data_IF_496313991577
#
_entry.id   IF_496313991577
#
_cell.length_a   1.000
_cell.length_b   1.000
_cell.length_c   1.000
_cell.angle_alpha   90.00
_cell.angle_beta   90.00
_cell.angle_gamma   90.00
#
_symmetry.space_group_name_H-M   'P 1'
#
loop_
_entity.id
_entity.type
_entity.pdbx_description
1 polymer ?
#
# COMPACT_ATOMS: atom_id res chain seq x y z
N UNK A 1 4.61 -27.25 39.12
CA UNK A 1 3.68 -26.69 38.58
C UNK A 1 4.32 -25.31 38.20
N UNK A 2 5.09 -23.87 38.70
CA UNK A 2 5.36 -22.88 38.59
C UNK A 2 6.60 -22.65 37.15
N UNK A 3 7.21 -23.85 37.19
CA UNK A 3 7.92 -23.83 36.01
C UNK A 3 7.69 -24.53 34.42
N UNK A 4 6.33 -24.75 34.61
CA UNK A 4 5.16 -25.05 33.05
C UNK A 4 4.49 -23.97 32.78
N UNK A 5 4.19 -22.73 33.43
CA UNK A 5 3.55 -21.54 33.90
C UNK A 5 4.59 -20.84 33.47
N UNK A 6 5.84 -20.31 33.26
CA UNK A 6 7.24 -19.66 33.17
C UNK A 6 7.23 -19.97 31.55
N UNK A 7 7.03 -21.70 31.22
CA UNK A 7 7.51 -22.06 29.68
C UNK A 7 6.55 -21.66 29.04
N UNK A 8 5.55 -21.75 29.35
CA UNK A 8 4.29 -21.07 28.83
C UNK A 8 4.29 -19.47 28.57
N UNK A 9 4.96 -18.90 29.21
CA UNK A 9 5.38 -17.31 29.05
C UNK A 9 6.33 -16.99 28.25
N UNK A 10 7.34 -17.92 28.34
CA UNK A 10 8.32 -17.61 27.50
C UNK A 10 8.23 -17.81 26.06
N UNK A 11 6.95 -18.84 25.66
CA UNK A 11 6.51 -19.19 24.55
C UNK A 11 5.68 -18.26 24.05
N UNK A 12 4.99 -16.95 24.63
CA UNK A 12 4.42 -16.01 24.87
C UNK A 12 5.08 -15.04 23.91
N UNK A 13 6.21 -14.41 24.07
CA UNK A 13 7.28 -13.80 23.65
C UNK A 13 7.85 -13.91 22.57
N UNK A 14 8.43 -15.38 22.34
CA UNK A 14 8.72 -16.05 20.81
C UNK A 14 8.06 -15.75 19.92
N UNK A 15 6.51 -14.80 19.85
CA UNK A 15 6.14 -14.73 18.76
C UNK A 15 6.77 -13.77 17.74
N UNK A 16 7.47 -13.05 18.31
CA UNK A 16 8.13 -11.75 17.68
C UNK A 16 9.21 -12.21 16.76
N UNK A 17 9.80 -13.59 16.94
CA UNK A 17 11.24 -14.49 16.34
C UNK A 17 10.06 -15.07 14.92
N UNK A 18 8.99 -15.53 14.80
CA UNK A 18 8.62 -16.08 13.84
C UNK A 18 8.91 -15.61 12.29
N UNK A 19 9.54 -14.28 12.14
CA UNK A 19 9.41 -13.82 10.82
C UNK A 19 11.01 -13.99 10.31
N UNK A 20 11.96 -13.97 10.85
CA UNK A 20 13.31 -14.47 11.06
C UNK A 20 13.61 -16.09 10.69
N UNK A 21 13.27 -16.66 11.91
CA UNK A 21 13.86 -18.21 11.91
C UNK A 21 12.42 -19.25 10.97
N UNK A 22 11.19 -18.69 10.27
CA UNK A 22 10.49 -19.83 9.57
C UNK A 22 10.62 -19.53 8.35
N UNK A 23 11.50 -18.78 7.79
CA UNK A 23 11.86 -18.42 6.14
C UNK A 23 10.31 -17.77 5.78
N UNK A 24 9.32 -17.08 6.83
CA UNK A 24 8.47 -16.01 6.56
C UNK A 24 8.74 -14.63 6.21
N UNK A 25 9.87 -14.25 6.28
CA UNK A 25 10.35 -13.21 5.48
C UNK A 25 9.63 -11.72 6.42
N UNK A 26 10.01 -10.79 5.96
CA UNK A 26 9.76 -9.30 6.56
C UNK A 26 9.02 -8.69 4.98
N UNK A 27 7.68 -8.09 6.44
CA UNK A 27 6.94 -7.12 4.90
C UNK A 27 7.55 -5.87 5.25
N UNK A 28 7.91 -5.18 3.74
CA UNK A 28 8.13 -3.89 3.69
C UNK A 28 7.61 -3.13 3.39
N UNK A 29 7.13 -1.69 3.68
CA UNK A 29 6.53 -0.87 3.02
C UNK A 29 7.21 0.12 2.12
N UNK A 30 7.11 0.55 0.75
CA UNK A 30 8.17 1.37 0.20
C UNK A 30 6.99 2.55 -0.62
N UNK A 31 7.24 3.66 -0.64
CA UNK A 31 6.27 4.29 -1.66
C UNK A 31 7.26 4.46 -3.26
N UNK A 32 6.07 4.21 -3.98
CA UNK A 32 6.57 4.34 -5.62
C UNK A 32 5.83 5.60 -6.18
N UNK A 33 6.20 6.35 -7.43
CA UNK A 33 5.44 7.00 -7.96
C UNK A 33 4.49 6.09 -8.91
N UNK A 34 3.35 6.43 -9.15
CA UNK A 34 2.13 5.86 -10.17
C UNK A 34 1.69 6.52 -10.77
N UNK A 35 1.66 6.21 -12.38
CA UNK A 35 0.99 7.25 -12.98
C UNK A 35 -0.46 6.60 -13.14
N UNK A 36 -1.90 7.28 -12.43
CA UNK A 36 -2.91 6.80 -12.19
C UNK A 36 -3.57 7.79 -13.33
N UNK A 37 -5.08 7.28 -13.58
CA UNK A 37 -6.41 7.47 -14.09
C UNK A 37 -7.10 7.87 -12.97
N UNK A 38 -7.45 9.13 -12.87
CA UNK A 38 -8.59 9.64 -12.38
C UNK A 38 -9.85 10.26 -13.19
N UNK A 39 -10.93 9.59 -13.14
CA UNK A 39 -12.27 9.92 -13.91
C UNK A 39 -12.83 10.16 -12.60
N UNK A 40 -14.11 11.47 -13.06
CA UNK A 40 -14.75 12.49 -12.16
C UNK A 40 -16.55 12.15 -12.91
N UNK A 41 -17.07 12.39 -12.60
CA UNK A 41 -18.81 12.13 -13.29
C UNK A 41 -19.44 13.61 -12.76
N UNK A 42 -19.52 14.98 -13.37
CA UNK A 42 -20.11 15.95 -12.99
C UNK A 42 -21.05 15.73 -12.78
N UNK A 43 -22.17 15.38 -13.35
CA UNK A 43 -23.36 14.94 -12.94
C UNK A 43 -23.24 12.96 -12.28
N UNK A 44 -22.79 12.54 -11.18
CA UNK A 44 -22.82 11.21 -10.92
C UNK A 44 -23.51 10.13 -12.06
N UNK A 45 -22.76 8.94 -11.83
CA UNK A 45 -23.12 8.03 -13.08
C UNK A 45 -24.61 7.05 -12.45
N UNK A 46 -25.51 6.82 -12.73
CA UNK A 46 -26.58 5.67 -11.84
C UNK A 46 -26.74 4.52 -12.12
N UNK A 47 -26.65 3.92 -11.01
CA UNK A 47 -26.59 2.16 -11.77
C UNK A 47 -27.84 1.84 -10.35
N UNK A 48 -28.48 0.87 -11.25
CA UNK A 48 -29.96 0.35 -10.79
C UNK A 48 -29.80 -0.93 -10.35
N UNK A 49 -30.01 -1.15 -8.98
CA UNK A 49 -29.95 -3.04 -8.49
C UNK A 49 -30.76 -3.77 -9.87
N UNK A 50 -30.04 -4.90 -9.89
CA UNK A 50 -30.96 -6.39 -10.67
C UNK A 50 -31.27 -7.70 -9.24
N UNK A 51 -32.22 -8.19 -10.41
CA UNK A 51 -32.97 -9.22 -9.61
C UNK A 51 -31.83 -10.09 -9.75
N UNK A 52 -30.81 -10.45 -10.90
CA UNK A 52 -30.22 -11.83 -11.32
C UNK A 52 -28.67 -11.17 -11.05
N UNK A 53 -27.80 -12.74 -10.85
CA UNK A 53 -26.37 -12.18 -11.32
C UNK A 53 -25.73 -12.11 -12.46
N UNK A 54 -27.10 -12.49 -13.43
CA UNK A 54 -26.73 -13.18 -15.01
C UNK A 54 -26.91 -11.80 -15.64
N UNK A 55 -27.20 -11.10 -14.89
CA UNK A 55 -27.62 -9.19 -15.81
C UNK A 55 -26.33 -8.43 -15.69
N UNK A 56 -25.37 -9.23 -14.96
CA UNK A 56 -23.84 -7.83 -14.36
C UNK A 56 -22.92 -8.99 -15.31
N UNK A 57 -22.64 -7.46 -16.00
CA UNK A 57 -21.29 -7.11 -16.97
C UNK A 57 -20.18 -7.12 -15.84
N UNK A 58 -19.36 -8.39 -15.81
CA UNK A 58 -18.24 -8.31 -14.40
C UNK A 58 -17.07 -7.74 -14.89
N UNK A 59 -16.93 -7.60 -16.39
CA UNK A 59 -15.56 -7.19 -16.83
C UNK A 59 -15.65 -5.59 -16.36
N UNK A 60 -16.48 -4.68 -15.93
CA UNK A 60 -16.69 -3.25 -15.68
C UNK A 60 -17.02 -3.43 -14.35
N UNK A 61 -16.30 -2.10 -13.67
CA UNK A 61 -16.48 -1.67 -11.99
C UNK A 61 -18.01 -1.50 -11.78
N UNK A 62 -18.81 -0.83 -12.77
CA UNK A 62 -20.19 -0.43 -12.65
C UNK A 62 -20.93 -2.36 -12.74
N UNK A 63 -20.58 -2.99 -13.30
CA UNK A 63 -21.10 -4.30 -13.19
C UNK A 63 -20.66 -4.87 -11.76
N UNK A 64 -19.49 -4.82 -11.08
CA UNK A 64 -19.02 -5.53 -9.67
C UNK A 64 -19.98 -4.78 -8.72
N UNK A 65 -20.33 -3.44 -8.81
CA UNK A 65 -21.10 -2.36 -8.06
C UNK A 65 -22.21 -2.63 -8.33
N UNK A 66 -22.73 -2.88 -9.12
CA UNK A 66 -24.19 -3.49 -9.15
C UNK A 66 -24.06 -4.57 -8.38
N UNK A 67 -23.41 -5.35 -8.92
CA UNK A 67 -23.55 -6.74 -8.08
C UNK A 67 -23.33 -7.18 -6.65
N UNK A 68 -22.54 -6.21 -5.94
CA UNK A 68 -22.04 -6.02 -4.47
C UNK A 68 -23.52 -5.11 -4.16
N UNK A 69 -24.45 -4.59 -4.59
CA UNK A 69 -25.65 -4.07 -3.63
C UNK A 69 -27.07 -4.53 -4.29
N UNK A 70 -26.69 -6.02 -5.60
CA UNK A 70 -27.84 -6.69 -6.00
C UNK A 70 -27.46 -8.32 -5.37
N UNK A 71 -26.60 -8.53 -4.52
CA UNK A 71 -26.75 -9.96 -3.93
C UNK A 71 -27.30 -9.86 -2.83
N UNK A 72 -28.68 -10.89 -3.50
CA UNK A 72 -29.45 -11.54 -2.54
C UNK A 72 -28.96 -12.74 -2.12
N UNK A 73 -27.80 -13.06 -1.78
CA UNK A 73 -27.40 -14.53 -1.16
C UNK A 73 -26.28 -14.43 -0.37
N UNK A 74 -26.20 -15.13 0.24
CA UNK A 74 -24.41 -15.28 0.98
C UNK A 74 -23.47 -15.64 -0.03
N UNK A 75 -23.92 -16.73 -0.95
CA UNK A 75 -22.87 -17.26 -2.20
C UNK A 75 -22.85 -16.15 -3.38
N UNK A 76 -23.33 -15.40 -3.39
CA UNK A 76 -23.37 -14.29 -4.61
C UNK A 76 -22.33 -13.43 -3.87
N UNK A 77 -22.71 -12.96 -2.88
CA UNK A 77 -21.72 -11.69 -1.91
C UNK A 77 -20.74 -12.24 -1.78
N UNK A 78 -20.25 -13.47 -1.25
CA UNK A 78 -19.00 -13.76 -1.53
C UNK A 78 -18.28 -13.87 -2.37
N UNK A 79 -18.74 -13.86 -3.87
CA UNK A 79 -17.90 -14.29 -5.17
C UNK A 79 -17.76 -12.67 -5.63
N UNK A 80 -18.49 -11.86 -4.88
CA UNK A 80 -17.73 -10.43 -5.38
C UNK A 80 -15.95 -10.12 -4.39
N UNK A 81 -15.25 -10.81 -3.85
CA UNK A 81 -14.47 -10.71 -3.08
C UNK A 81 -13.71 -11.29 -3.76
N UNK A 82 -12.16 -10.82 -3.69
CA UNK A 82 -10.99 -11.77 -4.47
C UNK A 82 -10.32 -12.72 -3.81
N UNK A 83 -10.33 -12.70 -1.98
CA UNK A 83 -9.98 -13.49 -1.28
C UNK A 83 -11.45 -14.03 -0.69
N UNK A 84 -11.87 -15.41 -0.75
CA UNK A 84 -12.91 -15.75 -0.52
C UNK A 84 -13.40 -16.65 0.78
N UNK A 85 -12.38 -16.17 1.75
CA UNK A 85 -12.35 -16.53 3.43
C UNK A 85 -12.86 -15.19 4.14
N UNK A 86 -13.14 -13.75 3.03
CA UNK A 86 -13.92 -12.53 3.83
C UNK A 86 -15.02 -13.08 4.29
N UNK A 87 -14.93 -12.00 5.55
CA UNK A 87 -15.79 -12.15 6.72
C UNK A 87 -16.84 -11.46 6.05
N UNK A 88 -18.09 -12.02 5.68
CA UNK A 88 -19.49 -10.84 5.16
C UNK A 88 -20.30 -11.08 6.57
N UNK A 89 -20.35 -9.18 6.58
CA UNK A 89 -21.37 -9.15 7.77
C UNK A 89 -22.88 -9.25 7.55
N UNK A 90 -23.26 -9.82 5.94
CA UNK A 90 -24.51 -9.52 5.52
C UNK A 90 -25.43 -10.98 6.14
N UNK A 91 -26.72 -10.77 6.56
CA UNK A 91 -27.05 -12.01 7.11
C UNK A 91 -28.66 -12.01 6.30
N UNK A 92 -29.49 -13.09 6.62
CA UNK A 92 -30.85 -13.00 5.95
C UNK A 92 -31.65 -12.26 6.03
N UNK A 93 -31.61 -11.45 6.95
CA UNK A 93 -32.67 -10.32 6.98
C UNK A 93 -31.94 -9.14 6.07
N UNK A 94 -30.91 -8.95 5.80
CA UNK A 94 -30.76 -8.35 5.10
C UNK A 94 -30.86 -8.04 3.42
N UNK A 95 -30.12 -9.82 3.26
CA UNK A 95 -30.77 -10.77 1.96
C UNK A 95 -32.13 -10.69 1.37
N UNK A 96 -33.63 -10.64 2.11
CA UNK A 96 -34.67 -10.27 2.12
C UNK A 96 -35.00 -9.07 1.79
N UNK A 97 -34.23 -8.20 2.66
CA UNK A 97 -34.49 -6.34 2.23
C UNK A 97 -33.82 -6.27 0.72
N UNK A 98 -33.69 -7.21 0.01
CA UNK A 98 -32.52 -6.82 -1.14
C UNK A 98 -33.38 -7.20 -1.89
N UNK A 99 -34.12 -8.05 -1.70
CA UNK A 99 -35.06 -8.65 -2.73
C UNK A 99 -36.17 -8.06 -2.78
N UNK A 100 -36.71 -7.57 -1.76
CA UNK A 100 -38.33 -6.83 -2.05
C UNK A 100 -38.09 -5.57 -2.29
N UNK A 101 -36.81 -5.08 -2.45
CA UNK A 101 -36.13 -3.29 -2.41
C UNK A 101 -36.47 -2.66 -4.26
N UNK A 102 -37.45 -1.58 -4.16
CA UNK A 102 -37.23 -0.63 -5.62
C UNK A 102 -36.38 -0.40 -5.90
N UNK A 103 -36.25 -1.05 -7.02
CA UNK A 103 -34.72 -0.72 -7.57
C UNK A 103 -34.58 0.71 -8.31
N UNK A 104 -35.92 0.72 -8.79
CA UNK A 104 -36.26 2.58 -9.42
C UNK A 104 -36.41 3.64 -8.54
N UNK A 105 -36.21 3.43 -6.94
CA UNK A 105 -35.99 4.44 -6.06
C UNK A 105 -34.49 4.10 -4.95
N UNK A 106 -34.14 3.05 -5.58
CA UNK A 106 -32.91 2.73 -4.63
C UNK A 106 -31.89 2.18 -5.38
N UNK A 107 -30.73 3.38 -5.67
CA UNK A 107 -29.90 3.54 -6.58
C UNK A 107 -28.40 3.77 -5.96
N UNK A 108 -27.14 3.30 -7.29
CA UNK A 108 -26.29 3.98 -6.68
C UNK A 108 -25.62 4.65 -7.65
N UNK A 109 -25.03 5.53 -6.88
CA UNK A 109 -24.41 6.89 -7.75
C UNK A 109 -22.75 6.58 -7.83
N UNK A 110 -22.08 6.41 -8.62
CA UNK A 110 -20.91 6.38 -8.99
C UNK A 110 -20.66 7.55 -9.31
N UNK A 111 -19.50 8.18 -8.52
CA UNK A 111 -18.98 9.38 -8.36
C UNK A 111 -17.82 10.02 -9.01
N UNK A 112 -16.72 9.26 -8.46
CA UNK A 112 -15.26 9.12 -9.35
C UNK A 112 -14.56 7.75 -9.48
N UNK A 113 -13.42 7.32 -10.33
CA UNK A 113 -12.95 6.72 -10.30
C UNK A 113 -11.52 6.75 -10.54
N UNK A 114 -10.52 6.11 -9.80
CA UNK A 114 -8.92 6.00 -9.65
C UNK A 114 -8.41 4.60 -10.27
N UNK A 115 -8.33 4.88 -10.74
CA UNK A 115 -7.57 3.54 -11.98
C UNK A 115 -6.27 3.49 -11.77
N UNK A 116 -4.97 2.67 -11.06
CA UNK A 116 -3.88 2.37 -11.50
C UNK A 116 -3.28 0.70 -11.62
N UNK A 117 -1.91 0.93 -12.19
CA UNK A 117 -1.57 -0.02 -12.40
C UNK A 117 -0.65 -0.55 -11.39
N UNK A 118 -0.45 -1.82 -10.75
CA UNK A 118 1.16 -2.13 -10.09
C UNK A 118 0.99 -3.70 -9.94
N UNK A 119 2.40 -3.54 -10.36
CA UNK A 119 2.95 -5.35 -10.65
C UNK A 119 2.03 -6.07 -11.70
N UNK A 120 1.79 -5.70 -12.51
CA UNK A 120 0.68 -5.96 -13.27
C UNK A 120 -0.67 -6.27 -13.24
N UNK A 121 -1.35 -6.06 -11.90
CA UNK A 121 -2.64 -5.80 -11.39
C UNK A 121 -3.37 -3.68 -11.88
N UNK A 122 -4.35 -4.65 -12.27
CA UNK A 122 -5.26 -2.91 -12.63
C UNK A 122 -5.97 -3.23 -11.13
N UNK A 123 -5.52 -2.45 -10.49
CA UNK A 123 -6.61 -1.86 -9.49
C UNK A 123 -7.29 -0.33 -9.75
N UNK A 124 -8.58 -0.45 -8.94
CA UNK A 124 -9.21 0.73 -8.62
C UNK A 124 -9.63 1.36 -7.32
N UNK A 125 -10.12 2.35 -6.52
CA UNK A 125 -10.78 3.10 -5.87
C UNK A 125 -11.81 4.24 -6.37
N UNK A 126 -13.13 3.17 -6.23
CA UNK A 126 -14.43 3.79 -6.49
C UNK A 126 -15.14 4.75 -5.48
N UNK A 127 -15.24 5.50 -5.63
CA UNK A 127 -16.11 6.31 -4.71
C UNK A 127 -17.74 6.25 -5.27
N UNK A 128 -18.25 5.98 -4.67
CA UNK A 128 -19.86 6.15 -4.83
C UNK A 128 -21.10 6.31 -3.59
N UNK A 129 -22.00 6.70 -4.13
CA UNK A 129 -23.15 6.55 -3.07
C UNK A 129 -24.31 5.98 -3.35
N UNK A 130 -24.78 5.51 -2.39
CA UNK A 130 -26.37 4.75 -2.16
C UNK A 130 -27.65 5.71 -1.50
N UNK A 131 -28.15 5.36 -3.03
CA UNK A 131 -29.76 6.24 -2.46
C UNK A 131 -30.81 5.21 -1.76
N UNK A 132 -31.55 5.69 -0.94
CA UNK A 132 -32.36 4.69 -0.41
C UNK A 132 -33.64 5.56 -0.23
N UNK A 133 -35.04 4.84 -0.85
CA UNK A 133 -35.94 6.08 -0.51
C UNK A 133 -36.50 6.53 0.53
N UNK A 134 -36.26 5.65 1.95
CA UNK A 134 -36.53 5.62 3.08
C UNK A 134 -34.99 6.64 4.00
N UNK A 135 -34.17 6.52 3.12
CA UNK A 135 -33.43 7.49 4.08
C UNK A 135 -32.85 8.54 3.50
N UNK A 136 -32.99 9.45 4.05
CA UNK A 136 -33.26 11.61 3.28
C UNK A 136 -31.70 11.74 3.20
N UNK A 137 -30.24 11.14 3.31
CA UNK A 137 -29.22 10.88 2.79
C UNK A 137 -28.72 9.87 2.37
N UNK A 138 -27.72 10.31 1.10
CA UNK A 138 -26.97 9.41 0.88
C UNK A 138 -26.29 8.51 1.41
N UNK A 139 -25.70 7.34 1.70
CA UNK A 139 -24.71 6.61 1.97
C UNK A 139 -23.38 6.42 1.05
N UNK A 140 -22.67 7.01 0.97
CA UNK A 140 -21.01 7.75 1.00
C UNK A 140 -20.44 6.58 0.87
N UNK A 141 -19.28 5.55 0.20
CA UNK A 141 -18.38 4.44 0.55
C UNK A 141 -17.48 5.07 -0.39
N UNK A 142 -16.33 3.85 -0.14
CA UNK A 142 -15.16 3.69 -1.23
C UNK A 142 -14.69 2.02 -1.32
N UNK A 143 -15.06 1.57 -2.44
CA UNK A 143 -14.68 0.39 -2.17
C UNK A 143 -12.94 0.27 -3.49
N UNK A 144 -12.25 -0.55 -2.90
CA UNK A 144 -11.04 -1.40 -3.86
C UNK A 144 -11.44 -2.37 -4.13
N UNK A 145 -11.05 -1.99 -5.64
CA UNK A 145 -11.46 -3.42 -7.06
C UNK A 145 -9.94 -3.91 -7.31
N UNK A 146 -10.36 -4.81 -8.13
CA UNK A 146 -8.93 -5.50 -8.72
C UNK A 146 -9.70 -6.06 -10.14
N UNK A 147 -8.96 -5.95 -11.43
CA UNK A 147 -9.33 -6.68 -11.69
C UNK A 147 -8.39 -7.54 -12.33
N UNK A 148 -8.77 -9.31 -12.15
CA UNK A 148 -7.83 -10.48 -12.50
C UNK A 148 -8.77 -10.87 -13.91
N UNK A 149 -7.67 -11.26 -15.07
CA UNK A 149 -8.32 -11.43 -16.07
C UNK A 149 -9.33 -10.66 -16.50
N UNK A 150 -10.57 -10.99 -16.70
CA UNK A 150 -11.22 -10.33 -17.27
C UNK A 150 -12.68 -9.57 -16.44
N UNK A 151 -12.81 -9.74 -15.24
CA UNK A 151 -13.20 -9.90 -14.01
C UNK A 151 -13.06 -8.29 -12.58
N UNK A 152 -13.71 -7.36 -12.29
CA UNK A 152 -13.43 -6.94 -11.06
C UNK A 152 -13.65 -7.67 -9.86
N UNK A 153 -13.08 -7.18 -8.74
CA UNK A 153 -13.03 -8.05 -7.30
C UNK A 153 -13.19 -6.88 -6.61
N UNK A 154 -13.79 -7.24 -5.69
CA UNK A 154 -13.07 -6.42 -4.14
C UNK A 154 -11.90 -6.97 -3.42
N UNK A 155 -11.44 -6.18 -3.31
CA UNK A 155 -10.55 -6.12 -2.82
C UNK A 155 -9.61 -5.24 -1.94
N UNK A 156 -8.98 -5.61 -0.37
CA UNK A 156 -8.88 -5.65 0.55
C UNK A 156 -7.88 -5.50 0.97
N UNK A 157 -6.52 -4.43 0.45
CA UNK A 157 -5.20 -4.77 0.61
C UNK A 157 -4.75 -3.87 1.94
N UNK A 158 -4.12 -4.44 2.71
CA UNK A 158 -3.55 -3.64 4.05
C UNK A 158 -2.43 -2.51 4.16
N UNK A 159 -1.99 -1.73 2.69
CA UNK A 159 -1.81 -0.75 2.22
C UNK A 159 -2.94 1.06 2.15
N UNK A 160 -4.18 0.34 2.05
CA UNK A 160 -5.32 1.27 1.45
C UNK A 160 -5.66 2.46 2.05
N UNK A 161 -5.87 1.96 3.34
CA UNK A 161 -6.54 2.84 4.84
C UNK A 161 -6.20 4.13 4.41
N UNK A 162 -5.44 4.81 4.02
CA UNK A 162 -5.03 6.40 3.35
C UNK A 162 -5.85 6.79 2.50
N UNK A 163 -5.91 5.79 1.52
CA UNK A 163 -6.49 6.17 0.23
C UNK A 163 -8.01 6.13 0.41
N UNK A 164 -8.34 4.88 1.02
CA UNK A 164 -9.97 4.93 1.59
C UNK A 164 -10.63 6.10 2.18
N UNK A 165 -9.62 6.35 3.09
CA UNK A 165 -9.63 7.98 3.95
C UNK A 165 -10.02 8.75 3.32
N UNK A 166 -9.23 9.29 1.93
CA UNK A 166 -9.26 10.35 1.53
C UNK A 166 -10.13 10.23 0.72
N UNK A 167 -10.43 9.68 -0.29
CA UNK A 167 -11.58 9.25 -1.20
C UNK A 167 -12.61 9.30 -0.84
N UNK A 168 -12.96 8.62 0.59
CA UNK A 168 -14.71 8.90 1.32
C UNK A 168 -14.72 10.09 2.34
N UNK A 169 -13.67 10.88 1.96
CA UNK A 169 -13.98 12.05 2.93
C UNK A 169 -13.75 13.39 2.21
N UNK A 170 -13.16 13.23 1.08
CA UNK A 170 -12.83 14.73 0.00
C UNK A 170 -13.79 14.80 -0.53
N UNK A 171 -14.21 16.02 -0.96
CA UNK A 171 -15.22 16.17 -2.17
C UNK A 171 -14.03 16.40 -3.88
N UNK A 172 -14.96 15.61 -4.24
CA UNK A 172 -14.03 15.11 -5.37
C UNK A 172 -13.26 16.32 -6.56
N UNK A 173 -13.67 17.77 -6.65
CA UNK A 173 -13.35 18.79 -6.96
C UNK A 173 -11.76 19.06 -5.99
N UNK A 174 -12.15 19.27 -5.17
CA UNK A 174 -10.84 19.46 -4.11
C UNK A 174 -9.83 18.30 -4.44
N UNK A 175 -10.01 17.47 -4.18
CA UNK A 175 -9.28 16.38 -4.48
C UNK A 175 -8.52 15.94 -5.87
N UNK A 176 -9.65 16.56 -7.41
CA UNK A 176 -8.64 16.87 -8.77
C UNK A 176 -7.60 17.75 -8.16
N UNK A 177 -7.96 18.98 -7.67
CA UNK A 177 -7.02 20.24 -7.60
C UNK A 177 -5.75 19.34 -6.81
N UNK A 178 -6.00 19.17 -5.67
CA UNK A 178 -4.75 18.05 -4.99
C UNK A 178 -3.81 17.21 -5.88
N UNK A 179 -4.63 15.93 -6.47
CA UNK A 179 -4.28 15.59 -7.90
C UNK A 179 -3.76 15.75 -8.89
N UNK A 180 -3.68 17.46 -9.31
CA UNK A 180 -3.25 17.85 -10.06
C UNK A 180 -1.99 18.69 -9.93
N UNK A 181 -2.13 19.31 -8.43
CA UNK A 181 -1.37 20.15 -7.77
C UNK A 181 -1.19 21.46 -8.24
N UNK A 182 -2.50 21.94 -8.71
CA UNK A 182 -2.59 23.33 -8.84
C UNK A 182 -3.72 23.56 -8.24
N UNK A 183 -3.99 24.89 -7.54
CA UNK A 183 -5.60 25.13 -7.49
C UNK A 183 -5.31 27.20 -7.30
N UNK A 184 -6.56 27.89 -7.34
CA UNK A 184 -6.49 29.28 -6.57
C UNK A 184 -6.38 29.27 -5.74
N UNK A 185 -7.56 28.43 -4.70
CA UNK A 185 -7.86 28.67 -3.44
C UNK A 185 -5.90 28.89 -2.55
N UNK A 186 -5.43 29.54 -1.47
CA UNK A 186 -4.56 29.15 -1.16
C UNK A 186 -4.39 28.66 -0.16
N UNK A 187 -5.70 27.87 0.70
CA UNK A 187 -5.64 26.39 1.74
C UNK A 187 -5.33 25.58 0.77
N UNK A 188 -5.78 25.18 -0.40
CA UNK A 188 -5.29 24.32 -0.73
C UNK A 188 -4.06 24.11 -1.96
N UNK A 189 -3.55 25.38 -1.68
CA UNK A 189 -2.40 25.28 -2.36
C UNK A 189 -1.35 25.08 -1.20
N UNK A 190 -1.72 25.57 -0.16
CA UNK A 190 -0.72 25.35 0.66
C UNK A 190 -0.91 23.42 1.10
N UNK A 191 -1.75 23.45 1.15
CA UNK A 191 -1.78 21.65 1.08
C UNK A 191 -0.72 20.90 0.53
N UNK A 192 -1.27 21.15 -1.18
CA UNK A 192 -0.51 20.95 -1.95
C UNK A 192 1.25 20.59 -1.82
N UNK A 193 1.85 22.26 -1.37
CA UNK A 193 3.12 22.14 -1.26
C UNK A 193 3.61 21.18 -0.16
N UNK A 194 2.36 20.71 0.90
CA UNK A 194 2.72 19.82 2.38
C UNK A 194 2.88 18.25 1.93
N UNK A 195 1.60 18.27 0.89
CA UNK A 195 1.62 16.58 0.78
C UNK A 195 2.29 16.38 -1.09
N UNK A 196 2.86 17.22 -1.21
CA UNK A 196 3.54 16.60 -2.26
C UNK A 196 4.99 15.41 -1.91
N UNK A 197 5.28 13.95 -2.65
CA UNK A 197 6.13 13.38 -2.43
C UNK A 197 7.48 13.84 -3.46
N UNK A 198 8.68 13.01 -3.20
CA UNK A 198 9.44 12.83 -3.69
C UNK A 198 9.65 13.43 -5.13
N UNK A 199 8.99 12.96 -5.83
CA UNK A 199 8.45 12.80 -7.36
C UNK A 199 7.50 14.15 -7.42
N UNK A 200 6.56 14.86 -6.78
CA UNK A 200 5.86 15.70 -7.07
C UNK A 200 4.56 15.77 -7.19
N UNK A 201 4.75 14.00 -7.15
CA UNK A 201 3.42 13.57 -7.07
C UNK A 201 2.52 13.60 -5.59
N UNK A 202 0.94 13.47 -5.35
CA UNK A 202 0.29 13.87 -3.94
C UNK A 202 0.85 12.60 -3.79
N UNK A 203 1.04 12.97 -2.37
CA UNK A 203 1.64 11.94 -1.16
C UNK A 203 0.79 11.31 -0.18
N UNK A 204 -0.78 10.22 -0.36
CA UNK A 204 -1.88 10.46 0.26
C UNK A 204 -1.62 9.97 1.36
N UNK A 205 -0.08 9.56 2.24
CA UNK A 205 -0.19 9.06 3.47
C UNK A 205 0.18 9.94 4.14
N UNK A 206 0.96 11.52 3.70
CA UNK A 206 0.44 12.87 4.30
C UNK A 206 -0.64 13.74 4.09
N UNK A 207 -1.43 13.62 3.08
CA UNK A 207 -2.61 14.31 2.64
C UNK A 207 -3.32 13.57 4.15
N UNK A 208 -3.35 11.71 4.31
CA UNK A 208 -4.23 11.67 5.15
C UNK A 208 -3.83 11.89 6.82
N UNK A 209 -2.21 11.81 6.82
CA UNK A 209 -1.90 12.36 8.15
C UNK A 209 -2.24 13.66 9.11
N UNK A 210 -1.73 14.57 7.73
CA UNK A 210 -2.79 15.71 7.68
C UNK A 210 -4.12 15.98 8.02
N UNK A 211 -4.98 15.34 7.10
CA UNK A 211 -6.37 15.17 7.29
C UNK A 211 -6.84 14.42 9.31
N UNK A 212 -6.68 13.55 9.37
CA UNK A 212 -6.25 13.01 10.64
C UNK A 212 -6.25 13.65 11.89
N UNK A 213 -4.78 14.51 11.62
CA UNK A 213 -4.86 15.46 12.63
C UNK A 213 -5.73 16.46 12.95
N UNK A 214 -6.32 17.25 11.95
CA UNK A 214 -7.41 18.21 12.35
C UNK A 214 -8.58 17.54 13.13
N UNK A 215 -8.97 16.33 12.84
CA UNK A 215 -9.53 15.94 13.68
C UNK A 215 -9.31 15.81 15.12
N UNK A 216 -7.82 15.41 15.59
CA UNK A 216 -7.53 15.56 16.61
C UNK A 216 -7.31 17.03 17.40
N UNK A 217 -7.12 17.79 16.52
CA UNK A 217 -7.20 19.29 16.97
C UNK A 217 -8.45 20.05 16.40
N UNK A 218 -9.33 19.59 16.53
CA UNK A 218 -10.88 20.20 16.20
C UNK A 218 -10.99 21.39 15.14
N UNK A 219 -9.65 21.58 14.47
CA UNK A 219 -9.63 22.48 13.06
C UNK A 219 -10.98 21.88 11.91
N UNK A 220 -12.35 22.93 12.73
CA UNK A 220 -13.75 22.55 11.89
C UNK A 220 -13.26 23.08 10.31
N UNK A 221 -12.77 24.44 10.66
CA UNK A 221 -12.95 25.35 9.51
C UNK A 221 -12.07 24.89 8.31
N UNK A 222 -10.95 24.01 8.60
CA UNK A 222 -9.98 23.13 7.54
C UNK A 222 -10.76 22.26 6.59
N UNK A 223 -11.13 21.61 8.00
CA UNK A 223 -12.68 20.34 7.43
C UNK A 223 -13.51 20.79 6.80
N UNK A 224 -13.97 21.69 6.53
CA UNK A 224 -15.06 22.40 5.75
C UNK A 224 -14.44 22.83 4.13
N UNK A 225 -13.24 22.71 4.42
CA UNK A 225 -12.63 23.09 3.01
C UNK A 225 -12.61 22.22 2.07
N UNK A 226 -12.03 20.91 2.92
CA UNK A 226 -11.63 19.64 2.12
C UNK A 226 -13.02 18.59 1.88
N UNK A 227 -13.65 19.04 2.64
CA UNK A 227 -14.76 17.30 3.24
C UNK A 227 -15.80 17.59 2.09
N UNK A 228 -16.43 16.32 1.88
CA UNK A 228 -17.68 16.38 1.06
C UNK A 228 -18.50 16.86 1.61
N UNK A 229 -19.56 17.80 1.35
CA UNK A 229 -20.27 18.58 1.53
C UNK A 229 -21.30 17.78 2.23
N UNK A 230 -22.12 16.52 2.05
CA UNK A 230 -22.95 15.91 2.42
C UNK A 230 -22.81 14.99 3.91
N UNK A 231 -21.38 15.21 3.82
CA UNK A 231 -20.47 14.56 5.36
C UNK A 231 -20.87 15.50 6.69
N UNK A 232 -21.12 17.22 6.01
CA UNK A 232 -20.93 18.33 7.20
C UNK A 232 -22.09 19.12 6.83
N UNK A 233 -22.39 19.51 6.01
CA UNK A 233 -23.79 20.54 5.69
C UNK A 233 -25.13 19.78 5.70
N UNK A 234 -26.07 19.99 7.17
CA UNK A 234 -27.25 19.23 7.11
C UNK A 234 -28.38 19.73 5.94
N UNK A 235 -28.92 18.70 5.14
CA UNK A 235 -30.08 19.39 3.61
C UNK A 235 -29.14 19.58 3.05
N UNK A 236 -28.11 19.29 2.59
CA UNK A 236 -27.35 19.41 1.11
C UNK A 236 -27.65 19.34 0.25
N UNK A 237 -27.61 19.81 -1.12
CA UNK A 237 -28.17 19.50 -2.24
C UNK A 237 -27.39 18.89 -3.08
N UNK A 238 -27.50 17.90 -3.14
CA UNK A 238 -26.31 17.06 -3.90
C UNK A 238 -27.12 16.55 -5.45
N UNK A 239 -25.75 16.84 -6.75
CA UNK A 239 -26.70 16.33 -7.74
C UNK A 239 -27.40 14.98 -8.20
N UNK A 240 -28.44 15.12 -8.30
CA UNK A 240 -29.13 13.71 -9.11
C UNK A 240 -28.24 13.04 -9.96
N UNK A 241 -28.34 11.77 -9.96
CA UNK A 241 -27.47 11.06 -10.83
C UNK A 241 -28.45 10.33 -12.42
N UNK A 242 -27.45 10.28 -13.24
CA UNK A 242 -27.85 10.26 -14.43
C UNK A 242 -28.00 8.71 -15.12
N UNK A 243 -28.58 7.97 -15.93
CA UNK A 243 -27.83 6.26 -16.29
C UNK A 243 -27.23 6.60 -17.45
N UNK A 244 -26.84 7.99 -18.57
CA UNK A 244 -25.62 7.44 -19.33
C UNK A 244 -24.92 8.74 -18.87
N UNK A 245 -23.53 8.67 -18.25
CA UNK A 245 -22.98 10.10 -18.37
C UNK A 245 -21.52 9.56 -18.53
N UNK A 246 -20.74 10.55 -19.33
CA UNK A 246 -19.33 9.71 -19.27
C UNK A 246 -18.33 10.74 -18.54
N UNK A 247 -17.07 10.23 -17.95
CA UNK A 247 -16.60 10.68 -16.96
C UNK A 247 -15.37 12.11 -17.53
N UNK A 248 -15.40 12.84 -17.03
CA UNK A 248 -13.99 13.78 -17.01
C UNK A 248 -12.52 12.61 -16.94
N UNK A 249 -11.31 12.63 -17.83
CA UNK A 249 -10.32 11.76 -17.68
C UNK A 249 -9.64 12.39 -17.11
N UNK A 250 -8.86 12.47 -16.20
CA UNK A 250 -7.32 12.70 -15.90
C UNK A 250 -6.10 12.10 -15.68
N UNK A 251 -4.74 12.28 -16.76
CA UNK A 251 -4.25 11.54 -16.49
C UNK A 251 -3.37 12.32 -14.94
N UNK A 252 -2.81 11.65 -14.05
CA UNK A 252 -2.59 11.87 -12.66
C UNK A 252 -1.02 11.22 -12.23
N UNK A 253 -0.17 11.98 -11.70
CA UNK A 253 0.85 11.58 -10.85
C UNK A 253 0.93 11.66 -9.62
N UNK A 254 1.03 10.38 -9.46
CA UNK A 254 0.88 10.43 -7.13
C UNK A 254 2.12 9.72 -6.90
N UNK A 255 2.08 9.49 -5.34
CA UNK A 255 3.05 8.18 -4.66
C UNK A 255 2.46 7.79 -3.95
N UNK A 256 2.27 6.43 -3.95
CA UNK A 256 1.72 5.72 -3.22
C UNK A 256 2.27 4.65 -2.51
N UNK A 257 1.95 4.10 -1.19
CA UNK A 257 2.41 3.37 -0.93
C UNK A 257 2.05 2.10 -1.01
N UNK A 258 3.18 0.97 -1.36
CA UNK A 258 3.00 -0.70 -1.27
C UNK A 258 3.69 -1.02 -0.42
N UNK A 259 3.18 -2.47 -0.40
CA UNK A 259 3.78 -3.65 0.86
C UNK A 259 4.40 -4.66 -0.15
N UNK A 260 5.51 -4.95 -0.01
CA UNK A 260 6.19 -5.94 -0.07
C UNK A 260 5.88 -7.43 0.53
N UNK A 261 5.11 -8.17 0.83
CA UNK A 261 4.51 -9.42 1.87
C UNK A 261 5.71 -10.42 2.28
N UNK A 262 6.80 -10.46 1.47
CA UNK A 262 7.70 -11.58 1.34
C UNK A 262 9.01 -10.65 0.93
N UNK A 263 9.84 -10.22 2.11
CA UNK A 263 11.10 -9.77 2.03
C UNK A 263 12.17 -10.64 2.93
N UNK A 264 13.53 -10.98 2.53
CA UNK A 264 14.26 -11.68 3.33
C UNK A 264 15.50 -10.93 3.38
N UNK A 265 15.85 -10.75 4.88
CA UNK A 265 16.94 -10.15 5.21
C UNK A 265 17.90 -11.35 6.12
N UNK A 266 19.49 -11.30 5.68
CA UNK A 266 20.22 -12.62 5.57
C UNK A 266 21.65 -11.85 6.14
N UNK A 267 22.73 -12.14 6.69
CA UNK A 267 24.01 -12.15 6.96
C UNK A 267 24.78 -13.24 6.50
N UNK A 268 25.60 -13.53 5.74
CA UNK A 268 26.61 -14.10 5.53
C UNK A 268 27.60 -14.46 7.00
N UNK A 269 27.63 -15.79 6.94
CA UNK A 269 28.31 -16.45 7.96
C UNK A 269 29.89 -16.33 7.78
N UNK A 270 30.18 -16.40 8.50
CA UNK A 270 32.04 -15.66 8.75
C UNK A 270 32.88 -16.69 7.88
N UNK A 271 32.11 -18.60 8.13
CA UNK A 271 33.21 -19.08 7.38
C UNK A 271 32.84 -19.01 6.06
N UNK A 272 32.06 -18.70 5.41
CA UNK A 272 31.64 -18.37 3.85
C UNK A 272 30.97 -17.12 3.21
N UNK A 273 31.56 -15.67 3.78
CA UNK A 273 31.31 -14.98 3.36
C UNK A 273 32.73 -14.11 2.52
N UNK A 274 33.73 -15.07 2.36
CA UNK A 274 34.70 -14.24 1.19
C UNK A 274 34.91 -14.90 -0.08
N UNK A 275 34.62 -14.10 -1.27
CA UNK A 275 35.24 -14.61 -2.22
C UNK A 275 35.92 -13.87 -2.87
N UNK A 276 36.51 -15.45 -3.27
CA UNK A 276 37.90 -15.90 -3.90
C UNK A 276 38.09 -16.34 -5.11
N UNK A 277 38.54 -15.60 -5.95
CA UNK A 277 38.79 -15.95 -7.49
C UNK A 277 39.43 -16.94 -7.81
N UNK A 278 38.83 -18.24 -7.38
CA UNK A 278 39.12 -19.35 -8.10
C UNK A 278 37.68 -20.25 -8.40
N UNK A 279 38.07 -21.67 -9.08
CA UNK A 279 36.90 -22.27 -9.81
C UNK A 279 35.58 -22.73 -8.46
N UNK A 280 35.94 -23.16 -7.70
CA UNK A 280 35.32 -23.47 -6.52
C UNK A 280 34.77 -22.85 -6.13
N UNK A 281 34.92 -20.87 -5.80
CA UNK A 281 33.69 -20.13 -5.51
C UNK A 281 33.05 -19.80 -6.96
N UNK A 282 33.62 -19.36 -7.84
CA UNK A 282 32.60 -19.63 -9.31
C UNK A 282 31.68 -20.47 -9.15
N UNK A 283 31.81 -21.69 -9.19
CA UNK A 283 30.80 -22.45 -9.03
C UNK A 283 29.80 -22.83 -8.06
N UNK A 284 30.59 -22.26 -6.80
CA UNK A 284 29.48 -22.03 -5.44
C UNK A 284 28.23 -21.14 -5.67
N UNK A 285 28.55 -20.13 -6.13
CA UNK A 285 27.73 -18.61 -6.72
C UNK A 285 27.37 -19.00 -8.15
N UNK A 286 27.42 -19.74 -8.94
CA UNK A 286 27.10 -19.97 -10.15
C UNK A 286 25.72 -19.73 -9.98
N UNK A 287 24.70 -18.86 -10.98
CA UNK A 287 23.44 -18.19 -10.74
C UNK A 287 23.00 -17.60 -10.09
N UNK A 288 24.08 -16.99 -8.76
CA UNK A 288 23.20 -16.18 -7.66
C UNK A 288 24.17 -15.08 -7.98
N UNK A 289 23.59 -13.94 -7.23
CA UNK A 289 23.93 -12.64 -7.87
C UNK A 289 25.67 -12.00 -7.20
N UNK A 290 25.84 -12.89 -5.88
CA UNK A 290 27.24 -13.07 -5.69
C UNK A 290 28.19 -13.41 -6.69
N UNK A 291 28.12 -13.97 -7.28
CA UNK A 291 29.08 -14.24 -8.59
C UNK A 291 29.36 -13.31 -9.91
N UNK A 292 28.61 -12.49 -9.59
CA UNK A 292 29.13 -11.01 -10.03
C UNK A 292 30.40 -10.55 -9.62
N UNK A 293 30.29 -10.19 -7.95
CA UNK A 293 30.93 -9.84 -7.02
C UNK A 293 32.86 -10.59 -7.12
N UNK A 294 32.76 -11.76 -7.38
CA UNK A 294 34.07 -12.27 -7.87
C UNK A 294 34.72 -11.77 -8.40
N UNK A 295 36.13 -11.22 -7.84
CA UNK A 295 37.11 -10.22 -8.79
C UNK A 295 38.25 -10.88 -8.12
N UNK A 296 39.34 -10.12 -8.47
CA UNK A 296 40.58 -10.96 -8.32
C UNK A 296 41.30 -10.32 -6.38
N UNK A 297 40.74 -9.14 -6.35
CA UNK A 297 40.87 -9.31 -5.14
C UNK A 297 39.82 -9.49 -4.23
N UNK A 298 39.80 -10.07 -2.59
CA UNK A 298 39.39 -10.21 -1.94
C UNK A 298 37.88 -9.60 -1.52
N UNK A 299 36.35 -10.43 -1.79
CA UNK A 299 35.13 -10.01 -1.43
C UNK A 299 34.68 -9.92 -0.44
N UNK A 300 34.76 -9.46 0.80
CA UNK A 300 33.78 -9.93 2.03
C UNK A 300 32.31 -9.86 1.95
N UNK A 301 31.62 -10.44 1.55
CA UNK A 301 29.50 -10.44 1.83
C UNK A 301 29.71 -9.94 3.17
N UNK A 302 28.66 -9.45 4.04
CA UNK A 302 28.26 -8.92 4.63
C UNK A 302 26.81 -9.44 5.40
N UNK A 303 25.77 -8.46 4.05
CA UNK A 303 24.48 -9.17 4.15
C UNK A 303 23.82 -8.92 2.57
N UNK A 304 22.67 -9.84 2.73
CA UNK A 304 21.84 -9.69 1.44
C UNK A 304 20.17 -9.55 1.72
N UNK A 305 19.73 -8.42 1.36
CA UNK A 305 18.44 -8.19 1.36
C UNK A 305 17.52 -8.64 0.13
N UNK A 306 16.78 -9.86 -0.24
CA UNK A 306 16.34 -10.04 -1.13
C UNK A 306 14.47 -9.86 -1.20
N UNK A 307 13.89 -9.75 -2.36
CA UNK A 307 12.39 -9.05 -2.34
C UNK A 307 12.35 -9.39 -3.85
N UNK A 308 10.91 -9.00 -3.58
CA UNK A 308 9.94 -9.61 -5.13
C UNK A 308 8.84 -8.27 -5.67
N UNK A 309 9.42 -7.15 -6.68
CA UNK A 309 8.71 -6.25 -7.30
C UNK A 309 8.05 -6.32 -9.06
N UNK A 310 7.29 -5.69 -9.44
CA UNK A 310 6.59 -6.12 -10.89
C UNK A 310 7.04 -7.49 -11.16
N UNK A 311 7.16 -8.52 -10.33
CA UNK A 311 7.64 -9.75 -10.90
C UNK A 311 8.91 -10.23 -11.21
N UNK A 312 9.67 -9.51 -10.61
CA UNK A 312 11.13 -9.84 -10.52
C UNK A 312 11.60 -9.68 -9.10
N UNK A 313 12.53 -10.67 -9.37
CA UNK A 313 13.44 -11.26 -8.09
C UNK A 313 14.57 -9.70 -7.84
N UNK A 314 14.73 -8.99 -7.15
CA UNK A 314 15.74 -7.98 -6.71
C UNK A 314 16.86 -8.55 -5.27
N UNK A 315 18.20 -8.29 -5.35
CA UNK A 315 18.72 -8.49 -4.45
C UNK A 315 20.12 -7.30 -4.12
N UNK A 316 19.50 -6.83 -2.80
CA UNK A 316 20.52 -5.61 -2.85
C UNK A 316 21.75 -6.54 -1.44
N UNK A 317 22.73 -6.62 -2.10
CA UNK A 317 24.08 -6.99 -1.24
C UNK A 317 25.25 -6.01 -0.82
N UNK A 318 25.12 -6.08 0.65
CA UNK A 318 26.31 -5.18 1.21
C UNK A 318 27.42 -6.38 1.44
N UNK A 319 28.67 -5.92 1.03
CA UNK A 319 30.06 -5.99 0.73
C UNK A 319 30.96 -5.35 1.19
N UNK A 320 31.97 -5.69 1.75
CA UNK A 320 33.40 -4.58 1.58
C UNK A 320 34.48 -5.36 0.50
N UNK A 321 35.08 -4.29 0.47
CA UNK A 321 36.35 -4.60 -0.62
C UNK A 321 37.10 -3.72 -0.13
N UNK A 322 38.82 -3.83 -0.20
CA UNK A 322 39.64 -2.73 0.55
C UNK A 322 39.15 -2.13 1.71
N UNK A 323 38.60 -2.74 2.37
CA UNK A 323 37.99 -1.89 3.88
C UNK A 323 36.77 -0.73 3.95
N UNK A 324 36.52 -0.81 2.12
CA UNK A 324 35.45 0.29 2.04
C UNK A 324 33.90 -0.75 1.58
N UNK A 325 32.83 -0.24 3.18
CA UNK A 325 31.63 -1.07 2.76
C UNK A 325 31.21 -0.49 1.32
N UNK A 326 30.22 -1.26 0.79
CA UNK A 326 29.60 -0.96 -0.55
C UNK A 326 27.83 -1.97 -0.81
N UNK A 327 27.22 -1.35 -1.33
CA UNK A 327 26.07 -2.04 -1.30
C UNK A 327 26.01 -2.07 -3.12
N UNK A 328 24.92 -3.36 -3.62
CA UNK A 328 24.77 -3.25 -4.50
C UNK A 328 23.40 -3.99 -5.01
N UNK A 329 22.35 -3.21 -5.93
CA UNK A 329 21.57 -3.55 -6.48
C UNK A 329 21.28 -5.08 -7.50
N UNK A 330 21.32 -6.06 -7.40
CA UNK A 330 20.77 -7.45 -8.83
C UNK A 330 19.40 -7.25 -8.80
N UNK A 331 19.18 -7.38 -10.06
CA UNK A 331 18.09 -7.88 -10.72
C UNK A 331 18.06 -9.01 -11.37
N UNK A 332 17.25 -10.57 -10.73
CA UNK A 332 17.34 -11.78 -11.83
C UNK A 332 16.69 -11.32 -13.13
N UNK A 333 17.40 -11.94 -13.75
CA UNK A 333 16.80 -12.33 -15.63
C UNK A 333 17.14 -13.68 -15.91
N UNK A 334 16.53 -13.99 -16.73
CA UNK A 334 16.63 -15.41 -17.81
C UNK A 334 18.20 -15.75 -17.75
N UNK A 335 19.11 -14.93 -17.99
CA UNK A 335 20.56 -15.34 -17.61
C UNK A 335 21.15 -15.49 -16.36
N UNK A 336 20.96 -14.86 -16.01
CA UNK A 336 21.38 -14.82 -14.34
C UNK A 336 21.16 -13.45 -13.31
N UNK A 337 21.79 -12.66 -13.24
CA UNK A 337 21.67 -11.12 -12.49
C UNK A 337 22.24 -10.18 -12.69
N UNK A 338 21.61 -8.52 -12.99
CA UNK A 338 22.07 -8.15 -13.69
C UNK A 338 22.30 -7.00 -12.68
N UNK A 339 23.18 -5.99 -12.41
CA UNK A 339 23.09 -4.86 -11.52
C UNK A 339 22.36 -4.25 -12.20
N UNK A 340 21.78 -3.44 -11.03
CA UNK A 340 20.43 -2.15 -11.29
C UNK A 340 21.30 -0.81 -10.95
N UNK A 341 21.74 0.40 -10.97
CA UNK A 341 21.93 1.24 -10.57
C UNK A 341 20.77 2.45 -10.58
N UNK A 342 19.66 2.37 -11.10
CA UNK A 342 18.62 3.63 -11.16
C UNK A 342 17.13 3.26 -10.38
N UNK A 343 17.09 2.23 -9.97
CA UNK A 343 16.33 1.75 -8.67
C UNK A 343 16.50 1.25 -7.42
N UNK A 344 15.76 2.25 -6.74
CA UNK A 344 15.43 1.50 -5.15
C UNK A 344 16.94 2.20 -4.28
N UNK A 345 17.24 2.87 -4.91
CA UNK A 345 18.95 3.68 -4.76
C UNK A 345 19.11 4.22 -3.18
N UNK A 346 17.81 4.68 -2.33
CA UNK A 346 18.24 4.97 -1.46
C UNK A 346 18.02 3.41 -0.32
N UNK A 347 17.99 2.73 -0.70
CA UNK A 347 17.45 1.09 0.02
C UNK A 347 19.49 0.96 -0.48
N UNK A 348 20.09 1.08 -1.36
CA UNK A 348 21.39 0.65 -1.41
C UNK A 348 22.00 1.68 -0.92
N UNK A 349 21.66 2.88 -0.71
CA UNK A 349 22.19 3.25 0.54
C UNK A 349 22.14 3.75 1.43
N UNK A 350 21.32 3.25 1.92
CA UNK A 350 20.33 2.38 3.68
C UNK A 350 21.75 1.52 3.68
N UNK A 351 21.44 0.38 3.15
CA UNK A 351 22.35 -1.07 3.38
C UNK A 351 23.29 -0.36 3.46
N UNK A 352 24.43 0.06 2.30
CA UNK A 352 25.76 0.63 2.21
C UNK A 352 26.38 1.56 3.67
N UNK A 353 25.39 1.99 4.62
CA UNK A 353 25.75 2.69 5.69
C UNK A 353 25.24 2.01 6.73
N UNK A 354 24.74 0.84 7.31
CA UNK A 354 23.91 0.17 8.47
C UNK A 354 24.24 -1.04 8.55
N UNK A 355 24.69 -1.33 9.96
CA UNK A 355 25.02 -2.27 10.32
C UNK A 355 23.83 -3.66 10.30
N UNK A 356 23.99 -4.30 9.90
CA UNK A 356 22.66 -5.58 9.86
C UNK A 356 22.26 -5.50 11.13
N UNK A 357 22.64 -5.47 12.25
CA UNK A 357 22.34 -5.52 13.42
C UNK A 357 21.31 -4.46 13.63
N UNK A 358 20.98 -3.67 13.44
CA UNK A 358 19.64 -2.30 13.12
C UNK A 358 18.25 -3.14 12.71
N UNK A 359 18.06 -3.89 11.59
CA UNK A 359 16.84 -4.22 11.12
C UNK A 359 16.72 -5.66 12.21
N UNK A 360 17.69 -6.19 12.76
CA UNK A 360 17.21 -6.95 14.09
C UNK A 360 16.40 -6.74 15.16
N UNK A 361 17.56 -5.76 15.67
CA UNK A 361 17.37 -4.51 17.10
C UNK A 361 15.74 -3.78 16.79
N UNK A 362 15.62 -3.67 15.52
CA UNK A 362 14.00 -3.03 15.18
C UNK A 362 13.12 -3.29 15.43
N UNK A 363 13.48 -5.20 15.28
CA UNK A 363 12.29 -6.17 15.88
C UNK A 363 12.70 -6.10 17.81
N UNK A 364 13.59 -6.87 18.16
CA UNK A 364 13.57 -7.52 19.05
C UNK A 364 14.00 -6.38 20.13
N UNK A 365 14.82 -5.75 20.03
CA UNK A 365 15.25 -4.58 20.67
C UNK A 365 14.14 -3.64 21.55
N UNK A 366 13.60 -3.36 23.06
CA UNK A 366 13.03 -3.03 23.72
C UNK A 366 13.71 -1.46 23.92
N UNK A 367 14.73 -1.37 23.57
CA UNK A 367 15.54 0.43 23.55
C UNK A 367 15.19 1.17 22.98
N UNK A 368 14.88 0.69 21.44
CA UNK A 368 14.96 1.17 19.95
C UNK A 368 13.00 1.61 19.77
N UNK A 369 11.91 1.88 20.90
CA UNK A 369 10.72 2.13 20.98
C UNK A 369 10.45 3.46 20.25
N UNK A 370 10.86 4.61 20.15
CA UNK A 370 10.93 5.40 19.43
C UNK A 370 11.43 5.17 17.75
N UNK A 371 12.87 5.15 17.23
CA UNK A 371 12.71 5.01 16.51
C UNK A 371 11.73 3.71 15.85
N UNK A 372 11.18 2.50 16.35
CA UNK A 372 10.04 1.42 16.22
C UNK A 372 9.10 2.13 15.51
N UNK A 373 8.22 2.88 16.65
CA UNK A 373 7.34 3.45 16.04
C UNK A 373 7.21 4.54 15.12
N UNK A 374 8.19 5.12 14.46
CA UNK A 374 8.58 5.97 13.34
C UNK A 374 8.60 4.65 12.44
N UNK A 375 9.01 3.80 12.39
CA UNK A 375 9.67 2.99 10.97
C UNK A 375 8.69 1.62 10.49
N UNK A 376 8.13 1.50 11.76
CA UNK A 376 7.42 0.55 11.92
C UNK A 376 5.80 0.28 12.09
N UNK A 377 4.92 -0.15 11.19
CA UNK A 377 3.41 0.40 11.28
C UNK A 377 2.92 -0.78 12.59
N UNK A 378 1.53 -0.57 13.16
CA UNK A 378 0.67 -1.02 13.96
C UNK A 378 0.61 -3.05 13.64
N UNK A 379 1.07 -3.39 12.48
CA UNK A 379 1.29 -4.52 11.63
C UNK A 379 2.73 -5.06 11.66
N UNK A 380 3.37 -4.21 12.63
CA UNK A 380 4.85 -4.53 12.36
C UNK A 380 5.83 -4.67 10.93
N UNK A 381 5.05 -3.85 9.81
CA UNK A 381 5.60 -3.45 8.38
C UNK A 381 6.52 -2.70 8.24
N UNK A 382 7.85 -2.57 7.96
CA UNK A 382 8.72 -1.47 7.76
C UNK A 382 8.94 -0.69 6.94
N UNK A 383 8.90 0.18 7.16
CA UNK A 383 8.92 1.30 6.00
C UNK A 383 10.44 1.77 5.87
N UNK A 384 11.17 1.14 4.91
CA UNK A 384 12.32 1.40 4.34
C UNK A 384 12.57 2.35 4.02
N UNK A 385 11.84 3.32 3.47
CA UNK A 385 12.03 4.83 2.58
C UNK A 385 11.93 5.80 4.07
N UNK A 386 11.13 5.32 5.12
CA UNK A 386 11.18 6.05 6.22
C UNK A 386 12.24 6.04 7.18
N UNK A 387 12.62 4.35 7.08
CA UNK A 387 14.05 4.20 7.51
C UNK A 387 15.27 4.94 7.71
N UNK A 388 15.33 5.10 5.68
CA UNK A 388 16.46 5.69 5.11
C UNK A 388 16.34 6.97 5.47
N UNK A 389 15.07 8.14 6.05
CA UNK A 389 15.21 9.06 6.36
C UNK A 389 15.61 9.58 8.16
N UNK A 390 14.88 8.32 8.89
CA UNK A 390 15.38 8.93 10.12
C UNK A 390 17.06 8.75 10.09
N UNK A 391 17.12 7.58 9.70
CA UNK A 391 19.03 7.42 9.87
C UNK A 391 19.45 8.79 9.54
N UNK A 392 19.08 9.63 8.00
CA UNK A 392 19.67 10.85 7.87
C UNK A 392 19.73 11.84 8.87
N UNK A 393 18.77 11.98 9.01
CA UNK A 393 18.42 12.96 10.03
C UNK A 393 18.42 12.59 11.70
N UNK A 394 18.71 11.49 12.61
CA UNK A 394 19.34 11.12 13.32
C UNK A 394 20.72 10.52 13.85
N UNK A 395 21.86 10.89 12.91
CA UNK A 395 23.04 9.91 12.50
C UNK A 395 23.51 10.37 13.61
N UNK A 396 23.43 11.05 14.41
CA UNK A 396 24.55 10.90 15.94
C UNK A 396 23.88 10.11 16.94
N UNK A 397 22.53 10.37 17.18
CA UNK A 397 21.92 9.37 18.13
C UNK A 397 21.85 7.47 17.81
N UNK A 398 21.79 7.26 15.97
CA UNK A 398 21.88 6.19 15.54
C UNK A 398 23.61 5.19 15.54
N UNK A 399 24.28 6.16 15.83
CA UNK A 399 25.98 5.86 15.56
C UNK A 399 26.69 4.17 15.67
N UNK A 400 25.83 3.42 16.71
CA UNK A 400 26.10 2.03 17.00
C UNK A 400 25.97 1.10 16.05
N UNK A 401 24.46 1.51 14.71
CA UNK A 401 24.08 0.80 14.41
C UNK A 401 24.32 1.24 12.10
N UNK A 402 25.79 1.96 12.74
CA UNK A 402 25.93 2.67 11.55
C UNK A 402 26.79 2.41 11.15
N UNK A 403 27.87 2.00 9.67
CA UNK A 403 29.45 2.04 9.81
C UNK A 403 29.84 3.15 9.43
N UNK A 404 31.32 3.07 10.45
CA UNK A 404 31.91 4.81 9.92
C UNK A 404 32.15 5.03 8.85
#
# INVERSE_FOLDING_TARGET
MRKLITSLLLTIVTISYSQFKKGEGIAIRFSKEVIATYKIYETPLRINQVASQKEIDYSTYEGLIQSFFSASNRKWALSEYLDGRTKIVRDKEHFEAVKKNDTSKNYIQIETVYEYNYNGRNMAFLKYSFIMEKIPFPIIGVISIEKVKDRWYISDLLNQEYMISIFSNFEPAILLELLKGKSEDDFIKGLIKKTRGKNKGLDFEKLANIYRGWYKVKKTESLYKVKDKRLIVEGYNYPKAKLRQTPEVFKIKTEQDFILEKSFFSEYLLNDNKLVSNEKTKKKYERKPEFNLIDKEITTLISKFTFEDNNNTYSIIKYSRNNINKAILYKKDSNGYVEINDRFTNWVSLFENIKPQLLYDLYENNKLIELKREVLDKNKVLNLDKLALVIKENRSSLAKYLDE
#
